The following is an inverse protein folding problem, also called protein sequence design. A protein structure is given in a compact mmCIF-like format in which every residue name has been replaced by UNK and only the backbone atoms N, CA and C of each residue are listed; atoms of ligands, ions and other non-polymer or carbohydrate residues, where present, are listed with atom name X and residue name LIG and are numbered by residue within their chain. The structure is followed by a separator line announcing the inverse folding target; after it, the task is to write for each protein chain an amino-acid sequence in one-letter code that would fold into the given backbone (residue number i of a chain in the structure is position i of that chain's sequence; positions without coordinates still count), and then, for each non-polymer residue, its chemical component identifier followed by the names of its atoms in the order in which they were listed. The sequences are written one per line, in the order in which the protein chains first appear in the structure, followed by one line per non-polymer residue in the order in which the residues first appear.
data_IF_982254244941
#
_entry.id   IF_982254244941
#
_cell.length_a   1.000
_cell.length_b   1.000
_cell.length_c   1.000
_cell.angle_alpha   90.00
_cell.angle_beta   90.00
_cell.angle_gamma   90.00
#
_symmetry.space_group_name_H-M   'P 1'
#
loop_
_entity.id
_entity.type
_entity.pdbx_description
1 polymer ?
#
# COMPACT_ATOMS: atom_id res chain seq x y z
N UNK A 1 13.97 -24.89 8.93
CA UNK A 1 12.60 -24.03 8.76
C UNK A 1 11.97 -24.32 7.42
N UNK A 2 10.28 -24.92 7.52
CA UNK A 2 9.59 -24.89 6.08
C UNK A 2 9.76 -23.03 5.61
N UNK A 3 10.90 -23.04 4.37
CA UNK A 3 10.04 -21.76 3.72
C UNK A 3 8.52 -21.51 3.68
N UNK A 4 7.49 -22.03 3.89
CA UNK A 4 6.19 -21.90 3.55
C UNK A 4 5.24 -21.86 4.77
N UNK A 5 6.10 -21.90 6.02
CA UNK A 5 5.31 -21.36 7.29
C UNK A 5 5.95 -20.10 7.73
N UNK A 6 5.01 -19.48 8.52
CA UNK A 6 5.67 -18.16 8.66
C UNK A 6 5.97 -19.03 10.24
N UNK A 7 7.55 -18.63 10.96
CA UNK A 7 7.97 -18.81 12.42
C UNK A 7 7.19 -18.03 13.40
N UNK A 8 6.32 -16.36 13.33
CA UNK A 8 5.99 -16.00 13.74
C UNK A 8 4.34 -15.24 13.35
N UNK A 9 3.32 -15.30 13.79
CA UNK A 9 2.45 -14.81 13.22
C UNK A 9 2.21 -13.43 12.74
N UNK A 10 2.26 -13.65 11.37
CA UNK A 10 1.84 -12.50 10.22
C UNK A 10 1.08 -11.48 10.87
N UNK A 11 1.39 -9.72 11.10
CA UNK A 11 0.97 -8.48 11.42
C UNK A 11 0.16 -7.73 10.22
N UNK A 12 -1.16 -8.23 10.30
CA UNK A 12 -2.15 -7.93 9.17
C UNK A 12 -3.03 -6.65 9.40
N UNK A 13 -2.37 -5.66 8.47
CA UNK A 13 -3.10 -4.22 8.37
C UNK A 13 -4.51 -4.09 7.61
N UNK A 14 -5.48 -3.18 7.95
CA UNK A 14 -6.89 -2.95 7.45
C UNK A 14 -6.10 -1.98 6.06
N UNK A 15 -6.19 -2.02 5.23
CA UNK A 15 -5.46 -0.70 3.88
C UNK A 15 -6.47 0.19 4.10
N UNK A 16 -8.08 0.49 4.56
CA UNK A 16 -8.78 1.36 4.56
C UNK A 16 -8.45 2.26 5.79
N UNK A 17 -8.41 1.42 6.95
CA UNK A 17 -7.89 2.25 8.17
C UNK A 17 -6.70 2.65 7.91
N UNK A 18 -5.29 1.82 7.57
CA UNK A 18 -4.14 2.52 7.55
C UNK A 18 -3.74 3.86 6.32
N UNK A 19 -4.67 3.65 5.59
CA UNK A 19 -5.07 4.69 4.86
C UNK A 19 -5.69 6.43 5.89
N UNK A 20 -6.48 6.10 6.41
CA UNK A 20 -7.30 7.10 7.26
C UNK A 20 -6.79 7.70 8.16
N UNK A 21 -5.80 6.63 9.34
CA UNK A 21 -4.98 7.03 10.49
C UNK A 21 -3.49 6.32 10.25
N UNK A 22 -2.92 6.39 9.52
CA UNK A 22 -1.76 5.94 9.29
C UNK A 22 -1.58 4.50 9.51
N UNK A 23 0.18 3.86 8.59
CA UNK A 23 0.10 2.70 8.56
C UNK A 23 0.72 2.37 10.22
N UNK A 24 1.35 2.48 10.94
CA UNK A 24 2.14 2.33 12.30
C UNK A 24 0.57 1.81 13.40
N UNK A 25 -0.23 3.41 13.35
CA UNK A 25 -1.27 3.52 13.63
C UNK A 25 -2.11 2.17 13.99
N UNK A 26 -2.65 1.63 12.22
CA UNK A 26 -3.43 0.88 12.12
C UNK A 26 -2.54 -0.85 12.58
N UNK A 27 -1.39 -0.89 12.65
CA UNK A 27 -0.52 -1.99 13.20
C UNK A 27 -0.47 -2.25 14.34
N UNK A 28 -0.46 -1.22 15.14
CA UNK A 28 -0.87 -1.26 16.62
C UNK A 28 -2.23 -1.37 17.10
N UNK A 29 -3.30 -0.97 16.22
CA UNK A 29 -4.42 -1.25 16.27
C UNK A 29 -4.78 -2.71 16.42
N UNK A 30 -4.15 -2.90 15.17
CA UNK A 30 -4.61 -4.80 14.94
C UNK A 30 -4.02 -5.35 16.19
N UNK A 31 -3.09 -5.42 16.53
CA UNK A 31 -2.29 -6.09 17.31
C UNK A 31 -2.34 -6.07 18.51
N UNK A 32 -3.31 -4.84 19.44
CA UNK A 32 -3.47 -5.15 20.73
C UNK A 32 -4.75 -5.83 20.21
N UNK A 33 -5.92 -5.52 19.51
CA UNK A 33 -7.18 -6.53 18.93
C UNK A 33 -6.68 -7.89 19.20
N UNK A 34 -5.66 -8.68 18.69
CA UNK A 34 -5.74 -9.95 18.88
C UNK A 34 -5.25 -10.56 20.02
N UNK A 35 -4.31 -9.45 20.79
CA UNK A 35 -3.90 -9.77 22.49
C UNK A 35 -5.25 -9.49 23.33
N UNK A 36 -6.15 -8.77 22.71
CA UNK A 36 -7.65 -8.66 23.56
C UNK A 36 -8.65 -9.93 23.49
N UNK A 37 -8.31 -10.49 22.00
CA UNK A 37 -8.76 -11.44 21.78
C UNK A 37 -8.38 -12.94 22.75
N UNK A 38 -7.24 -12.98 22.67
CA UNK A 38 -6.85 -13.78 23.36
C UNK A 38 -7.14 -14.13 24.77
N UNK A 39 -7.04 -12.72 25.57
CA UNK A 39 -7.76 -12.12 26.83
C UNK A 39 -9.25 -12.46 26.77
N UNK A 40 -9.99 -12.43 26.24
CA UNK A 40 -11.54 -12.93 25.87
C UNK A 40 -12.03 -13.94 26.09
N UNK A 41 -10.98 -14.94 25.04
CA UNK A 41 -11.12 -16.35 24.99
C UNK A 41 -10.87 -17.06 26.08
N UNK A 42 -9.69 -16.68 26.88
CA UNK A 42 -9.34 -17.43 28.27
C UNK A 42 -10.32 -16.46 29.47
N UNK A 43 -11.06 -15.64 28.94
CA UNK A 43 -11.85 -15.35 30.22
C UNK A 43 -10.97 -14.21 31.23
N UNK A 44 -10.00 -13.76 31.07
CA UNK A 44 -9.38 -12.78 31.81
C UNK A 44 -9.09 -11.07 31.56
N UNK A 45 -8.92 -10.51 32.12
CA UNK A 45 -8.82 -9.24 32.12
C UNK A 45 -10.02 -8.31 32.01
N UNK A 46 -11.22 -8.93 32.01
CA UNK A 46 -12.01 -8.18 32.02
C UNK A 46 -12.99 -7.41 33.10
N UNK A 47 -12.69 -6.09 32.65
CA UNK A 47 -12.54 -4.86 34.16
C UNK A 47 -13.64 -3.81 32.75
N UNK A 48 -14.34 -3.13 33.47
CA UNK A 48 -14.94 -1.62 33.29
C UNK A 48 -16.32 -2.24 32.37
N UNK A 49 -16.85 -3.79 31.91
CA UNK A 49 -17.57 -3.87 30.74
C UNK A 49 -16.63 -4.74 29.78
N UNK A 50 -15.13 -4.24 29.55
CA UNK A 50 -14.29 -4.25 28.30
C UNK A 50 -13.50 -5.43 28.78
N UNK A 51 -12.49 -5.98 27.54
CA UNK A 51 -11.56 -6.68 27.91
C UNK A 51 -10.58 -5.79 27.41
N UNK A 52 -9.51 -5.93 28.90
CA UNK A 52 -8.07 -4.96 28.21
C UNK A 52 -6.95 -5.74 28.63
N UNK A 53 -5.87 -5.49 27.92
CA UNK A 53 -4.45 -6.07 27.73
C UNK A 53 -3.52 -5.03 28.51
N UNK A 54 -2.47 -5.45 28.56
CA UNK A 54 -1.50 -4.40 29.07
C UNK A 54 -0.22 -5.17 28.85
N UNK A 55 0.63 -4.25 29.24
CA UNK A 55 2.28 -4.16 28.36
C UNK A 55 3.01 -2.83 28.58
N UNK A 56 3.87 -2.94 29.21
CA UNK A 56 4.82 -1.80 29.23
C UNK A 56 5.28 -1.23 27.45
N UNK A 57 5.60 -0.04 26.80
CA UNK A 57 6.27 0.36 25.48
C UNK A 57 7.12 -0.16 25.37
N UNK A 58 8.21 -0.76 25.79
CA UNK A 58 9.05 -1.58 25.76
C UNK A 58 8.77 -2.86 25.24
N UNK A 59 7.67 -3.78 26.13
CA UNK A 59 8.08 -5.04 25.94
C UNK A 59 7.05 -5.16 24.83
N UNK A 60 6.24 -4.06 24.46
CA UNK A 60 5.56 -4.11 23.08
C UNK A 60 6.19 -4.28 21.67
N UNK A 61 7.15 -2.70 22.37
CA UNK A 61 8.47 -2.99 21.03
C UNK A 61 9.17 -4.20 20.61
N UNK A 62 9.62 -4.51 21.92
CA UNK A 62 10.70 -6.04 21.91
C UNK A 62 9.77 -7.15 21.39
N UNK A 63 8.53 -7.28 21.68
CA UNK A 63 7.74 -8.84 21.79
C UNK A 63 6.91 -8.19 20.29
N UNK A 64 6.62 -7.51 19.47
CA UNK A 64 5.41 -7.51 18.64
C UNK A 64 5.93 -6.33 17.84
N UNK A 65 6.88 -5.34 17.83
CA UNK A 65 7.22 -4.26 16.88
C UNK A 65 8.79 -3.98 16.78
N UNK A 66 9.35 -4.98 17.11
CA UNK A 66 10.86 -4.89 16.82
C UNK A 66 11.45 -4.54 15.92
N UNK A 67 10.77 -4.55 14.50
CA UNK A 67 11.38 -3.45 13.88
C UNK A 67 10.52 -2.01 13.62
N UNK A 68 10.54 -1.45 14.85
CA UNK A 68 10.54 -0.17 15.20
C UNK A 68 10.98 0.29 15.99
N UNK A 69 11.67 1.60 16.12
CA UNK A 69 12.24 2.11 18.17
C UNK A 69 11.17 2.16 18.60
N UNK A 70 11.71 2.40 20.06
CA UNK A 70 11.06 2.39 20.98
C UNK A 70 10.16 3.30 21.24
N UNK A 71 11.02 4.71 20.72
CA UNK A 71 10.22 6.52 20.18
C UNK A 71 9.25 5.87 19.57
N UNK A 72 9.11 5.21 18.54
CA UNK A 72 7.79 4.97 17.60
C UNK A 72 6.81 4.71 17.80
N UNK A 73 6.70 3.53 18.64
CA UNK A 73 5.84 2.68 19.18
C UNK A 73 4.97 3.76 20.48
N UNK A 74 6.11 4.16 21.51
CA UNK A 74 5.74 5.66 22.36
C UNK A 74 5.16 6.21 21.44
N UNK A 75 5.12 6.82 20.36
CA UNK A 75 4.84 8.22 20.07
C UNK A 75 2.93 7.34 19.27
N UNK A 76 3.56 6.37 18.39
CA UNK A 76 2.18 5.79 18.29
C UNK A 76 1.29 5.51 18.95
N UNK A 77 1.71 4.84 20.24
CA UNK A 77 0.43 4.46 21.30
C UNK A 77 -0.10 6.04 21.69
N UNK A 78 0.66 7.14 22.17
CA UNK A 78 0.13 8.27 22.65
C UNK A 78 -0.75 9.27 21.67
N UNK A 79 -0.48 8.61 19.84
CA UNK A 79 -1.08 9.41 19.26
C UNK A 79 -2.75 8.60 19.11
N UNK A 80 -2.90 7.45 18.88
CA UNK A 80 -3.96 6.73 19.15
C UNK A 80 -4.76 7.22 20.70
N UNK A 81 -4.25 6.94 21.20
CA UNK A 81 -4.72 7.60 23.11
C UNK A 81 -5.57 8.88 22.47
N UNK A 82 -4.60 9.70 22.50
CA UNK A 82 -4.68 10.80 22.18
C UNK A 82 -6.38 11.05 20.85
N UNK A 83 -6.20 10.13 19.89
CA UNK A 83 -7.07 10.06 18.66
C UNK A 83 -8.26 9.42 19.32
N UNK A 84 -8.52 8.84 20.33
CA UNK A 84 -9.54 8.25 20.74
C UNK A 84 -10.04 6.90 20.62
N UNK A 85 -8.58 6.52 18.97
CA UNK A 85 -9.07 5.18 19.18
C UNK A 85 -8.59 3.82 19.95
N UNK A 86 -7.84 4.35 21.03
CA UNK A 86 -7.15 3.65 22.05
C UNK A 86 -7.78 3.82 23.10
N UNK A 87 -8.71 3.19 24.23
CA UNK A 87 -8.57 3.55 25.89
C UNK A 87 -7.63 3.43 26.52
N UNK A 88 -6.98 3.95 27.58
CA UNK A 88 -5.88 3.63 28.14
C UNK A 88 -7.02 3.51 30.05
N UNK A 89 -6.43 2.18 30.43
CA UNK A 89 -6.94 2.17 31.95
C UNK A 89 -5.83 1.51 33.22
N UNK A 90 -5.79 1.40 34.14
CA UNK A 90 -5.46 0.71 35.31
C UNK A 90 -5.40 -0.01 36.23
N UNK A 91 -5.29 -1.23 36.06
CA UNK A 91 -6.03 -2.37 36.23
C UNK A 91 -4.37 -3.20 37.23
N UNK A 92 -3.56 -2.35 37.18
CA UNK A 92 -2.67 -3.27 38.36
C UNK A 92 -2.70 -3.24 39.79
N UNK A 93 -2.77 -4.03 40.25
CA UNK A 93 -2.26 -4.53 41.42
C UNK A 93 -1.66 -3.57 42.74
N UNK A 94 0.22 -3.36 42.24
CA UNK A 94 0.97 -2.97 42.96
C UNK A 94 0.53 -1.32 42.23
N UNK A 95 0.21 -0.45 43.49
CA UNK A 95 0.58 0.76 42.90
C UNK A 95 1.65 1.40 42.32
N UNK A 96 3.14 0.55 42.58
CA UNK A 96 4.48 1.17 41.88
C UNK A 96 4.23 0.91 40.54
N UNK A 97 3.25 -0.15 40.69
CA UNK A 97 3.19 -0.92 38.52
C UNK A 97 2.61 0.33 37.89
N UNK A 98 3.76 0.65 37.02
CA UNK A 98 3.44 2.25 35.85
C UNK A 98 2.53 1.02 34.73
N UNK A 99 2.52 0.38 34.24
CA UNK A 99 2.22 -0.97 33.05
C UNK A 99 0.77 0.14 32.64
N UNK A 100 0.71 0.34 31.61
CA UNK A 100 -0.42 0.91 30.87
C UNK A 100 -1.46 -0.26 30.61
N UNK A 101 -2.91 -0.24 30.93
CA UNK A 101 -3.99 -1.42 30.34
C UNK A 101 -4.64 -0.74 28.91
N UNK A 102 -4.89 -1.66 27.65
CA UNK A 102 -5.57 -0.74 26.62
C UNK A 102 -6.52 -1.60 26.33
N UNK A 103 -7.60 -0.86 25.87
CA UNK A 103 -8.55 -1.46 25.06
C UNK A 103 -9.08 -0.86 23.69
N UNK A 104 -9.30 -1.26 23.03
CA UNK A 104 -9.67 -0.58 21.74
C UNK A 104 -11.18 -0.08 21.66
N UNK A 105 -11.25 1.30 21.30
CA UNK A 105 -12.57 1.94 21.37
C UNK A 105 -13.25 1.89 20.31
N UNK A 106 -14.11 0.66 20.30
CA UNK A 106 -14.77 -0.04 19.09
C UNK A 106 -15.98 1.46 18.47
N UNK A 107 -15.92 1.89 19.38
CA UNK A 107 -17.32 2.92 18.77
C UNK A 107 -16.90 4.20 18.01
N UNK A 108 -15.77 4.77 18.48
CA UNK A 108 -14.98 5.76 17.46
C UNK A 108 -14.47 5.01 16.02
N UNK A 109 -14.02 3.76 15.92
CA UNK A 109 -13.82 2.80 14.44
C UNK A 109 -14.93 2.76 13.68
N UNK A 110 -15.97 2.55 14.61
CA UNK A 110 -17.37 2.52 13.32
C UNK A 110 -17.82 3.88 13.00
N UNK A 111 -17.40 4.74 14.02
CA UNK A 111 -17.95 6.63 13.67
C UNK A 111 -16.95 7.13 12.47
N UNK A 112 -15.67 6.11 12.43
CA UNK A 112 -14.25 6.56 11.57
C UNK A 112 -14.94 5.93 10.05
N UNK A 113 -15.34 4.41 10.22
CA UNK A 113 -16.12 3.68 8.82
C UNK A 113 -17.03 4.79 8.43
N UNK A 114 -18.53 4.83 9.55
CA UNK A 114 -19.25 5.96 8.57
C UNK A 114 -18.79 6.64 7.95
N UNK A 115 -18.31 7.48 8.46
CA UNK A 115 -17.56 8.67 7.99
C UNK A 115 -16.92 8.64 6.93
N UNK A 116 -16.54 7.33 6.66
CA UNK A 116 -15.56 7.31 5.44
C UNK A 116 -16.95 6.81 4.03
N UNK A 117 -17.03 5.96 4.54
CA UNK A 117 -18.77 5.67 3.75
C UNK A 117 -19.66 6.88 3.33
N UNK A 118 -20.02 7.88 3.89
CA UNK A 118 -20.47 9.25 3.72
C UNK A 118 -19.72 9.88 2.80
N UNK A 119 -18.11 9.77 2.82
CA UNK A 119 -17.66 10.80 2.14
C UNK A 119 -17.60 10.16 0.70
N UNK A 120 -17.61 8.41 0.20
CA UNK A 120 -18.07 7.67 -0.48
C UNK A 120 -18.92 7.78 -1.29
N UNK A 121 -19.81 7.93 -0.87
CA UNK A 121 -21.31 8.15 -1.62
C UNK A 121 -21.49 9.86 -1.92
N UNK A 122 -20.59 10.98 -1.32
CA UNK A 122 -20.79 12.33 -1.77
C UNK A 122 -19.80 12.34 -3.04
N UNK A 123 -18.62 11.42 -3.45
CA UNK A 123 -17.69 11.82 -4.42
C UNK A 123 -18.66 11.40 -5.44
N UNK A 124 -19.64 9.72 -5.43
CA UNK A 124 -20.09 9.34 -6.83
C UNK A 124 -21.40 9.92 -7.10
N UNK A 125 -22.11 11.04 -6.00
CA UNK A 125 -22.89 11.55 -6.47
C UNK A 125 -22.73 12.61 -7.26
N UNK A 126 -21.06 13.46 -6.67
CA UNK A 126 -20.31 14.77 -7.62
C UNK A 126 -19.92 14.37 -8.99
N UNK A 127 -19.63 13.05 -9.36
CA UNK A 127 -19.14 12.42 -10.13
C UNK A 127 -20.34 12.20 -11.21
N UNK A 128 -20.92 11.86 -10.99
CA UNK A 128 -22.70 11.55 -11.54
C UNK A 128 -23.30 12.83 -11.63
N UNK A 129 -23.69 13.73 -11.26
CA UNK A 129 -23.98 15.59 -11.45
C UNK A 129 -22.90 15.86 -12.55
N UNK A 130 -21.53 15.73 -12.27
CA UNK A 130 -20.99 16.54 -13.64
C UNK A 130 -20.76 16.07 -15.17
N UNK A 131 -21.41 14.73 -14.91
CA UNK A 131 -21.44 13.71 -16.17
C UNK A 131 -22.30 14.23 -17.18
N UNK A 132 -23.57 14.77 -16.26
CA UNK A 132 -24.65 14.74 -16.68
C UNK A 132 -24.74 16.35 -17.99
N UNK A 133 -23.99 17.82 -17.78
CA UNK A 133 -24.06 18.46 -18.63
C UNK A 133 -23.37 17.75 -19.98
N UNK A 134 -22.58 17.11 -20.16
CA UNK A 134 -22.04 16.54 -21.77
C UNK A 134 -22.64 15.54 -22.30
N UNK A 135 -23.43 14.69 -22.11
CA UNK A 135 -24.39 13.96 -22.45
C UNK A 135 -25.91 14.72 -22.92
N UNK A 136 -26.45 15.91 -22.81
CA UNK A 136 -27.50 16.49 -23.57
C UNK A 136 -26.88 17.65 -24.85
N UNK A 137 -25.82 18.03 -24.92
CA UNK A 137 -25.02 18.97 -25.37
C UNK A 137 -24.54 18.54 -27.06
N UNK A 138 -24.58 16.87 -26.83
CA UNK A 138 -24.20 15.76 -28.26
C UNK A 138 -25.34 16.02 -29.29
N UNK A 139 -26.14 16.53 -28.84
CA UNK A 139 -27.55 16.60 -30.18
C UNK A 139 -27.43 17.56 -30.65
N UNK A 140 -26.85 18.42 -30.96
CA UNK A 140 -26.85 19.82 -32.25
C UNK A 140 -27.28 18.80 -33.45
N UNK A 141 -28.19 19.62 -34.20
CA UNK A 141 -28.31 19.04 -35.68
C UNK A 141 -27.23 19.24 -36.26
N UNK A 142 -26.78 18.63 -37.23
CA UNK A 142 -25.85 18.40 -37.76
C UNK A 142 -26.61 19.14 -39.34
N UNK A 143 -25.32 20.23 -39.60
CA UNK A 143 -25.89 21.72 -40.19
C UNK A 143 -25.14 20.79 -41.57
N UNK A 144 -26.68 20.64 -42.58
CA UNK A 144 -26.17 20.01 -44.09
C UNK A 144 -25.20 20.80 -44.63
N UNK A 145 -24.47 20.11 -44.86
CA UNK A 145 -23.26 20.69 -45.55
C UNK A 145 -23.20 20.55 -46.93
N UNK A 146 -23.44 21.47 -48.12
CA UNK A 146 -23.67 21.58 -49.84
C UNK A 146 -22.77 20.95 -49.67
N UNK A 147 -23.01 19.87 -50.40
CA UNK A 147 -22.01 18.93 -51.37
C UNK A 147 -21.69 19.62 -52.17
N UNK A 148 -20.09 20.32 -52.29
CA UNK A 148 -19.67 21.06 -53.92
C UNK A 148 -19.53 19.45 -54.79
N UNK A 149 -19.68 19.14 -55.92
CA UNK A 149 -19.53 18.40 -57.08
C UNK A 149 -18.07 18.01 -57.14
N UNK A 150 -17.35 17.68 -57.08
CA UNK A 150 -15.66 17.51 -57.54
C UNK A 150 -15.92 17.29 -58.92
N UNK A 151 -15.54 18.45 -59.42
CA UNK A 151 -14.97 18.49 -61.38
C UNK A 151 -14.30 16.79 -61.70
N UNK A 152 -14.82 16.15 -62.28
CA UNK A 152 -14.03 14.91 -62.48
C UNK A 152 -12.33 15.93 -63.59
N UNK A 153 -11.57 15.23 -63.22
CA UNK A 153 -10.48 15.36 -63.77
C UNK A 153 -10.62 14.12 -65.42
N UNK A 154 -10.27 15.32 -66.51
CA UNK A 154 -9.91 14.28 -67.82
C UNK A 154 -8.39 13.75 -68.03
N UNK A 155 -8.49 12.55 -67.90
CA UNK A 155 -6.73 12.96 -68.13
C UNK A 155 -7.18 11.75 -69.72
N UNK A 156 -6.92 12.72 -70.96
CA UNK A 156 -6.30 12.06 -72.03
C UNK A 156 -5.13 11.44 -72.01
N UNK A 157 -4.81 10.34 -72.90
CA UNK A 157 -4.16 9.55 -73.09
C UNK A 157 -2.81 10.37 -73.72
N UNK A 158 -1.53 9.98 -73.20
CA UNK A 158 -0.48 10.19 -74.43
C UNK A 158 0.69 9.03 -73.54
N UNK A 159 0.81 8.65 -74.48
CA UNK A 159 1.92 7.51 -74.71
C UNK A 159 3.41 8.25 -74.50
N UNK A 160 4.29 7.45 -73.66
CA UNK A 160 5.55 6.67 -73.93
C UNK A 160 6.63 8.12 -73.59
N UNK A 161 7.68 8.47 -72.46
CA UNK A 161 8.29 8.08 -72.64
C UNK A 161 9.64 7.93 -71.77
N UNK A 162 9.76 7.67 -70.92
CA UNK A 162 11.18 7.71 -69.67
C UNK A 162 11.75 8.54 -69.51
N UNK A 163 11.99 8.80 -67.90
CA UNK A 163 12.57 9.83 -67.68
C UNK A 163 13.23 8.63 -66.51
N UNK A 164 14.33 8.67 -65.64
CA UNK A 164 15.12 7.54 -65.05
C UNK A 164 14.51 8.29 -63.71
N UNK A 165 13.42 7.54 -63.02
CA UNK A 165 13.54 8.67 -61.52
C UNK A 165 14.33 7.77 -60.49
N UNK A 166 14.81 8.18 -59.91
CA UNK A 166 16.11 8.37 -58.74
C UNK A 166 15.23 7.09 -57.48
N UNK A 167 16.15 6.27 -57.59
CA UNK A 167 15.42 5.29 -56.75
C UNK A 167 15.23 6.18 -54.88
N UNK A 168 14.29 6.30 -54.94
CA UNK A 168 13.73 7.36 -53.50
C UNK A 168 14.21 6.28 -52.82
N UNK A 169 15.37 6.57 -51.59
CA UNK A 169 16.19 5.41 -50.53
C UNK A 169 14.66 5.82 -49.96
N UNK A 170 13.77 3.91 -49.48
CA UNK A 170 13.07 3.96 -48.38
C UNK A 170 13.69 4.26 -47.03
N UNK A 171 13.15 4.83 -46.25
CA UNK A 171 14.46 4.42 -44.80
C UNK A 171 13.50 3.07 -44.44
N UNK A 172 14.84 2.20 -43.81
CA UNK A 172 14.55 0.93 -43.66
C UNK A 172 13.66 0.78 -41.81
N UNK A 173 12.44 0.19 -42.19
CA UNK A 173 11.48 0.35 -40.92
C UNK A 173 12.42 0.24 -39.63
N UNK A 174 12.12 1.31 -38.79
CA UNK A 174 12.85 0.85 -37.02
C UNK A 174 12.50 -0.51 -36.91
N UNK A 175 13.28 -0.93 -35.87
CA UNK A 175 13.33 -2.00 -35.38
C UNK A 175 12.29 -2.03 -34.31
N UNK A 176 11.83 -3.64 -34.00
CA UNK A 176 10.74 -3.52 -32.81
C UNK A 176 11.39 -3.82 -31.81
N UNK A 177 11.58 -2.47 -30.61
CA UNK A 177 12.24 -2.78 -29.23
C UNK A 177 11.41 -3.60 -28.03
N UNK A 178 11.59 -4.73 -28.50
CA UNK A 178 11.00 -6.25 -27.50
C UNK A 178 12.08 -6.34 -26.65
N UNK A 179 12.74 -4.93 -25.24
CA UNK A 179 13.29 -5.45 -24.40
C UNK A 179 12.66 -6.31 -23.66
N UNK A 180 13.82 -7.67 -23.50
CA UNK A 180 13.25 -8.79 -22.57
C UNK A 180 14.23 -8.19 -21.32
N UNK A 181 13.63 -7.26 -20.10
CA UNK A 181 14.44 -7.63 -19.00
C UNK A 181 14.33 -8.98 -18.04
N UNK A 182 15.20 -9.30 -18.75
CA UNK A 182 16.17 -10.71 -17.80
C UNK A 182 17.11 -10.25 -16.99
N UNK A 183 17.10 -9.62 -15.50
CA UNK A 183 18.58 -9.34 -15.00
C UNK A 183 18.82 -10.44 -14.28
N UNK A 184 20.17 -10.66 -14.36
CA UNK A 184 21.15 -11.71 -13.65
C UNK A 184 21.10 -11.11 -12.54
N UNK A 185 20.41 -11.92 -11.81
CA UNK A 185 20.80 -11.73 -10.36
C UNK A 185 22.15 -12.63 -9.85
N UNK A 186 22.79 -13.39 -10.90
CA UNK A 186 24.08 -14.39 -10.73
C UNK A 186 25.34 -13.64 -9.72
N UNK A 187 25.69 -12.59 -10.36
CA UNK A 187 26.45 -11.74 -9.95
C UNK A 187 26.33 -11.43 -8.38
N UNK A 188 25.52 -10.79 -8.06
CA UNK A 188 24.98 -9.87 -6.44
C UNK A 188 25.29 -11.09 -5.92
N UNK A 189 24.75 -12.74 -6.25
CA UNK A 189 24.85 -13.65 -4.97
C UNK A 189 26.36 -14.22 -5.09
N UNK A 190 26.96 -14.12 -6.13
CA UNK A 190 28.51 -14.28 -5.51
C UNK A 190 29.72 -13.15 -5.05
N UNK A 191 29.28 -12.23 -5.15
CA UNK A 191 29.71 -11.36 -4.07
C UNK A 191 29.36 -11.30 -2.77
N UNK A 192 28.09 -11.48 -2.42
CA UNK A 192 27.11 -11.53 -0.78
C UNK A 192 28.19 -12.97 -0.29
N UNK A 193 27.89 -14.33 -1.37
CA UNK A 193 28.79 -15.09 -0.90
C UNK A 193 30.22 -15.38 -0.23
N UNK A 194 31.08 -14.48 -0.89
CA UNK A 194 32.57 -14.07 -0.97
C UNK A 194 32.84 -13.28 0.17
N UNK A 195 32.15 -12.32 0.28
CA UNK A 195 32.11 -11.29 1.93
C UNK A 195 31.72 -12.20 2.77
N UNK A 196 30.93 -12.81 2.99
CA UNK A 196 30.40 -14.16 4.33
C UNK A 196 31.31 -14.60 4.54
N UNK A 197 32.40 -15.54 3.25
CA UNK A 197 33.27 -17.01 3.85
C UNK A 197 34.56 -15.47 4.43
N UNK A 198 35.24 -14.26 4.02
CA UNK A 198 35.59 -13.54 4.34
C UNK A 198 35.63 -12.97 5.43
N UNK A 199 34.73 -13.02 5.99
CA UNK A 199 34.13 -12.43 7.25
C UNK A 199 33.96 -13.44 8.50
N UNK A 200 33.65 -14.76 7.33
CA UNK A 200 33.79 -16.01 8.47
C UNK A 200 35.60 -16.34 8.98
N UNK A 201 36.22 -16.21 8.32
CA UNK A 201 37.69 -16.75 8.25
C UNK A 201 38.30 -16.05 10.02
N UNK A 202 37.87 -14.51 9.37
CA UNK A 202 38.78 -13.46 10.38
C UNK A 202 38.21 -13.47 11.48
N UNK A 203 36.77 -14.05 12.02
CA UNK A 203 36.36 -13.95 13.58
C UNK A 203 37.01 -15.52 13.79
N UNK A 204 37.38 -16.38 13.20
CA UNK A 204 37.36 -17.95 13.71
C UNK A 204 39.11 -18.15 13.95
N UNK A 205 39.90 -16.93 13.62
CA UNK A 205 41.41 -16.81 13.42
C UNK A 205 41.48 -15.88 14.98
N UNK A 206 40.82 -15.65 15.65
CA UNK A 206 40.44 -14.68 17.04
C UNK A 206 40.55 -15.79 18.11
N UNK A 207 39.82 -16.65 18.03
CA UNK A 207 39.43 -17.28 19.48
C UNK A 207 40.99 -18.65 19.63
N UNK A 208 41.82 -18.59 18.44
CA UNK A 208 43.09 -19.61 19.18
C UNK A 208 43.85 -18.70 19.39
N UNK A 209 44.36 -17.55 20.46
CA UNK A 209 45.69 -17.64 21.26
C UNK A 209 45.16 -17.16 22.43
#
# INVERSE_FOLDING_TARGET
MSIYLFDEQPIIANKTLAREIGLNEALILQQINYWIEIDKKSGNNYYDGRYWTYNSIRAWQENNFDYMSVDTVKRTFAKLEKAGFLLVGNYNKDPRDKTKWYTINTEKLEELYTEIQNKKKKWEVKTLEKTIPTALVQNAPMEESKIYQSKSAKCTDASEQNLSMQNGIMPQALPEITTNNTTDNSIHQSIIDKEYLQNKERNDGQIER
#
